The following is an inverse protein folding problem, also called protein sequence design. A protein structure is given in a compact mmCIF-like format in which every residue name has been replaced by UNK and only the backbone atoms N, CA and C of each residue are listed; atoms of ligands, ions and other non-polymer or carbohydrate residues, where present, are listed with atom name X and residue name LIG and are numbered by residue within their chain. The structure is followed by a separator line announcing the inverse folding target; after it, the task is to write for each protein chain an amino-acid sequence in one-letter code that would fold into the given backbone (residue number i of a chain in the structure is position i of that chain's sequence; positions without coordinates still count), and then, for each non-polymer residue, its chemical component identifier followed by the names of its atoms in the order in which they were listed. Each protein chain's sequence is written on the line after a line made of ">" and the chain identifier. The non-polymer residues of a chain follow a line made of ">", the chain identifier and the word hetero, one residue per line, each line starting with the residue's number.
data_IF_503721473677
#
_entry.id   IF_503721473677
#
_cell.length_a   1.000
_cell.length_b   1.000
_cell.length_c   1.000
_cell.angle_alpha   90.00
_cell.angle_beta   90.00
_cell.angle_gamma   90.00
#
_symmetry.space_group_name_H-M   'P 1'
#
loop_
_entity.id
_entity.type
_entity.pdbx_description
1 polymer ?
#
# COMPACT_ATOMS: atom_id res chain seq x y z
N UNK A 1 9.36 -14.66 8.21
CA UNK A 1 8.40 -13.74 8.80
C UNK A 1 6.83 -14.02 9.30
N UNK A 2 7.04 -14.86 10.11
CA UNK A 2 6.04 -15.83 10.53
C UNK A 2 5.31 -15.12 11.93
N UNK A 3 5.60 -13.73 12.01
CA UNK A 3 4.30 -13.46 13.02
C UNK A 3 3.13 -12.89 12.38
N UNK A 4 2.00 -13.37 13.05
CA UNK A 4 0.51 -13.29 12.85
C UNK A 4 0.26 -11.88 13.39
N UNK A 5 -0.50 -11.45 12.38
CA UNK A 5 -0.78 -9.78 12.81
C UNK A 5 -2.36 -10.16 12.67
N UNK A 6 -2.83 -9.26 13.78
CA UNK A 6 -4.53 -9.32 13.43
C UNK A 6 -4.66 -7.54 13.69
N UNK A 7 -5.55 -6.79 13.07
CA UNK A 7 -5.54 -5.12 12.47
C UNK A 7 -7.23 -4.89 11.89
N UNK A 8 -7.43 -4.01 12.72
CA UNK A 8 -8.89 -3.38 11.95
C UNK A 8 -8.22 -2.05 12.02
N UNK A 9 -8.92 -1.48 10.30
CA UNK A 9 -7.99 -0.36 9.78
C UNK A 9 -8.97 -0.03 8.95
N UNK A 10 -9.55 1.59 8.82
CA UNK A 10 -10.03 2.17 8.56
C UNK A 10 -9.81 3.90 8.00
N UNK A 11 -8.60 3.83 6.76
CA UNK A 11 -7.81 4.81 6.51
C UNK A 11 -7.01 4.91 5.14
N UNK A 12 -5.65 5.85 5.17
CA UNK A 12 -5.23 5.29 4.07
C UNK A 12 -4.41 4.48 4.19
N UNK A 13 -3.85 3.78 2.55
CA UNK A 13 -3.11 2.51 2.78
C UNK A 13 -1.72 3.27 3.21
N UNK A 14 -1.28 4.57 2.62
CA UNK A 14 0.23 4.82 2.54
C UNK A 14 0.36 4.86 4.52
N UNK A 15 -0.35 5.40 4.66
CA UNK A 15 -0.27 5.18 6.36
C UNK A 15 0.11 3.95 7.30
N UNK A 16 -1.26 3.04 6.81
CA UNK A 16 -0.83 1.52 7.06
C UNK A 16 0.10 1.04 6.73
N UNK A 17 1.03 1.19 5.37
CA UNK A 17 2.17 0.56 5.32
C UNK A 17 3.21 1.63 6.14
N UNK A 18 3.24 3.08 6.27
CA UNK A 18 4.37 3.47 6.89
C UNK A 18 4.43 2.79 8.16
N UNK A 19 3.55 2.43 9.29
CA UNK A 19 3.30 2.19 10.46
C UNK A 19 3.51 0.55 10.45
N UNK A 20 3.20 -0.28 9.07
CA UNK A 20 3.60 -1.56 9.36
C UNK A 20 5.16 -1.92 9.21
N UNK A 21 5.61 -0.78 8.47
CA UNK A 21 7.01 -0.77 8.16
C UNK A 21 8.10 -0.68 8.93
N UNK A 22 7.54 0.47 10.22
CA UNK A 22 8.04 0.60 11.25
C UNK A 22 8.18 -0.11 12.09
N UNK A 23 6.98 -0.47 12.46
CA UNK A 23 7.00 -1.78 13.48
C UNK A 23 8.17 -3.07 12.93
N UNK A 24 8.47 -3.49 11.89
CA UNK A 24 9.31 -3.95 11.18
C UNK A 24 10.88 -3.64 10.72
N UNK A 25 11.09 -2.57 11.14
CA UNK A 25 12.11 -2.19 11.15
C UNK A 25 12.80 -1.72 9.28
N UNK A 26 11.49 -1.71 8.46
CA UNK A 26 11.66 -1.50 7.07
C UNK A 26 11.67 0.07 7.04
N UNK A 27 12.28 0.48 6.00
CA UNK A 27 12.41 1.70 5.37
C UNK A 27 10.91 1.70 4.81
N UNK A 28 10.22 3.02 4.52
CA UNK A 28 8.70 3.07 4.04
C UNK A 28 9.45 4.49 2.99
N UNK A 29 8.89 4.33 1.58
CA UNK A 29 8.80 5.08 0.55
C UNK A 29 7.30 5.15 -0.26
N UNK A 30 7.36 6.55 -1.00
CA UNK A 30 6.47 6.30 -2.24
C UNK A 30 6.83 7.31 -3.13
N UNK A 31 6.80 7.01 -4.26
CA UNK A 31 6.85 7.94 -5.24
C UNK A 31 5.33 8.48 -6.43
N UNK A 32 5.61 9.81 -7.02
CA UNK A 32 4.01 10.05 -7.63
C UNK A 32 3.54 11.03 -7.24
N UNK A 33 2.10 11.32 -7.99
CA UNK A 33 1.67 12.14 -7.40
C UNK A 33 0.69 11.81 -6.00
N UNK A 34 0.70 11.91 -5.05
CA UNK A 34 0.08 11.79 -3.76
C UNK A 34 -1.85 11.54 -3.66
N UNK A 35 -1.91 10.95 -4.01
CA UNK A 35 -4.06 10.25 -4.12
C UNK A 35 -4.16 9.40 -2.41
N UNK A 36 -5.50 10.40 -2.18
CA UNK A 36 -5.64 9.03 -0.77
C UNK A 36 -5.86 7.62 -1.58
N UNK A 37 -5.34 6.97 -0.56
CA UNK A 37 -5.45 5.14 -1.23
C UNK A 37 -6.18 4.66 0.04
N UNK A 38 -7.95 4.94 0.02
CA UNK A 38 -8.90 4.50 0.94
C UNK A 38 -8.99 2.94 0.92
N UNK A 39 -8.65 2.71 2.36
CA UNK A 39 -8.46 1.55 2.24
C UNK A 39 -9.38 0.63 3.83
N UNK A 40 -9.61 0.16 3.47
CA UNK A 40 -10.83 -1.13 4.67
C UNK A 40 -10.48 -2.42 4.68
N UNK A 41 -9.66 -2.51 5.82
CA UNK A 41 -9.08 -3.60 6.20
C UNK A 41 -9.24 -4.55 7.53
N UNK A 42 -10.49 -5.48 7.74
CA UNK A 42 -10.10 -6.09 8.54
C UNK A 42 -9.27 -7.84 8.78
N UNK A 43 -8.40 -8.27 9.52
CA UNK A 43 -7.35 -9.13 9.61
C UNK A 43 -7.49 -9.64 10.67
N UNK A 44 -7.41 -11.34 11.18
CA UNK A 44 -7.00 -12.25 12.09
C UNK A 44 -6.09 -12.88 11.91
N UNK A 45 -4.95 -13.05 12.29
CA UNK A 45 -4.31 -14.08 12.35
C UNK A 45 -3.57 -14.11 11.18
N UNK A 46 -2.91 -12.81 10.30
CA UNK A 46 -2.66 -12.99 9.18
C UNK A 46 -1.55 -12.64 8.92
N UNK A 47 -0.23 -13.42 7.79
CA UNK A 47 0.92 -13.13 7.53
C UNK A 47 1.47 -11.56 7.35
N UNK A 48 2.47 -11.22 7.62
CA UNK A 48 2.50 -9.88 7.13
C UNK A 48 3.01 -9.82 5.52
N UNK A 49 3.30 -10.48 4.84
CA UNK A 49 3.38 -10.65 3.78
C UNK A 49 1.67 -10.87 3.12
N UNK A 50 0.88 -12.20 3.48
CA UNK A 50 -0.61 -11.59 3.21
C UNK A 50 -1.33 -10.43 3.01
N UNK A 51 -0.80 -9.38 4.46
CA UNK A 51 -1.49 -8.58 4.26
C UNK A 51 -1.13 -7.74 3.09
N UNK A 52 0.15 -7.95 2.73
CA UNK A 52 0.79 -7.08 2.02
C UNK A 52 -0.10 -7.35 0.49
N UNK A 53 -0.34 -8.41 0.38
CA UNK A 53 -0.98 -8.78 -1.05
C UNK A 53 -2.50 -8.59 -1.01
N UNK A 54 -3.05 -8.33 0.24
CA UNK A 54 -4.56 -7.61 0.36
C UNK A 54 -4.64 -6.21 -0.18
N UNK A 55 -3.53 -5.17 0.51
CA UNK A 55 -3.45 -4.12 0.31
C UNK A 55 -2.95 -3.93 -0.85
N UNK A 56 -2.06 -4.18 -1.56
CA UNK A 56 -1.68 -4.53 -2.85
C UNK A 56 -2.67 -4.66 -4.13
N UNK A 57 -3.64 -5.61 -4.06
CA UNK A 57 -5.07 -5.47 -4.79
C UNK A 57 -5.77 -4.80 -4.48
N UNK A 58 -5.87 -4.23 -3.36
CA UNK A 58 -7.18 -3.10 -2.83
C UNK A 58 -6.31 -1.72 -3.78
N UNK A 59 -5.43 -1.21 -3.25
CA UNK A 59 -4.44 0.07 -4.18
C UNK A 59 -4.74 -0.34 -5.80
N UNK A 60 -4.44 -1.45 -5.99
CA UNK A 60 -3.90 -1.66 -7.56
C UNK A 60 -4.64 -0.85 -8.79
N UNK A 61 -6.07 0.06 -8.39
CA UNK A 61 -6.32 0.77 -9.14
C UNK A 61 -5.69 2.50 -9.41
N UNK A 62 -4.62 2.80 -8.77
CA UNK A 62 -4.13 3.87 -8.41
C UNK A 62 -2.71 3.39 -7.78
N UNK A 63 -1.99 2.54 -7.63
CA UNK A 63 -0.87 2.57 -7.06
C UNK A 63 -0.34 1.08 -6.60
N UNK A 64 1.15 0.93 -7.35
CA UNK A 64 1.58 -0.42 -7.07
C UNK A 64 2.68 -0.65 -6.07
N UNK A 65 2.37 -2.08 -5.15
CA UNK A 65 3.15 -1.75 -4.22
C UNK A 65 4.47 -2.68 -4.34
N UNK A 66 5.68 -2.10 -3.86
CA UNK A 66 6.65 -3.46 -4.02
C UNK A 66 7.22 -3.11 -2.62
N UNK A 67 7.85 -4.70 -2.25
CA UNK A 67 8.69 -5.06 -1.65
C UNK A 67 10.31 -5.07 -1.76
N UNK A 68 11.09 -4.78 -1.26
CA UNK A 68 12.34 -4.85 -1.11
C UNK A 68 12.76 -5.29 -0.14
N UNK A 69 14.37 -5.94 -0.14
CA UNK A 69 14.97 -6.09 1.04
C UNK A 69 14.70 -5.11 1.91
N UNK A 70 14.25 -5.00 3.40
CA UNK A 70 14.46 -3.61 3.75
C UNK A 70 13.48 -2.82 3.60
N UNK A 71 13.11 -2.18 2.44
CA UNK A 71 11.89 -1.28 1.78
C UNK A 71 10.87 -1.41 1.64
N UNK A 72 10.07 -1.11 1.85
CA UNK A 72 8.85 -0.81 1.08
C UNK A 72 7.92 0.33 0.47
N UNK A 73 8.18 0.00 -0.90
CA UNK A 73 7.75 1.20 -1.93
C UNK A 73 6.45 1.26 -2.46
N UNK A 74 5.63 2.52 -2.57
CA UNK A 74 4.65 2.56 -2.90
C UNK A 74 4.91 3.45 -4.51
N UNK A 75 4.52 3.07 -5.44
CA UNK A 75 4.48 3.72 -6.76
C UNK A 75 3.16 4.66 -7.10
N UNK A 76 2.64 5.42 -6.45
CA UNK A 76 1.38 5.89 -7.66
C UNK A 76 1.40 5.70 -9.27
N UNK A 77 0.55 5.39 -9.29
CA UNK A 77 -0.02 5.52 -11.25
C UNK A 77 -0.05 7.09 -11.39
N UNK A 78 0.80 7.20 -12.91
CA UNK A 78 0.19 8.83 -13.29
C UNK A 78 -1.63 9.07 -13.35
N UNK A 79 -1.63 9.78 -13.25
CA UNK A 79 -3.02 10.10 -13.40
C UNK A 79 -2.83 10.33 -15.15
N UNK A 80 -3.68 9.20 -15.88
CA UNK A 80 -4.10 9.23 -17.27
C UNK A 80 -5.03 10.34 -17.77
N UNK A 81 -4.45 11.29 -18.56
CA UNK A 81 -5.68 12.22 -18.66
C UNK A 81 -5.99 11.69 -19.88
N UNK A 82 -7.45 11.71 -20.33
CA UNK A 82 -8.43 11.02 -20.89
C UNK A 82 -7.82 10.92 -22.00
N UNK A 83 -7.51 10.22 -23.36
CA UNK A 83 -7.29 10.25 -24.33
C UNK A 83 -8.29 10.64 -25.49
N UNK A 84 -8.51 12.40 -25.00
CA UNK A 84 -9.51 13.37 -25.84
C UNK A 84 -9.20 14.64 -26.04
N UNK A 85 -7.58 15.24 -26.01
CA UNK A 85 -7.63 16.40 -26.47
C UNK A 85 -8.22 16.41 -28.37
N UNK A 86 -9.22 16.09 -28.42
CA UNK A 86 -9.96 17.01 -29.13
C UNK A 86 -10.06 18.23 -29.44
N UNK A 87 -9.11 19.17 -29.74
CA UNK A 87 -9.91 20.79 -30.44
C UNK A 87 -9.16 20.71 -31.93
#
# INVERSE_FOLDING_TARGET
>A
NSTRLSLDWDGDAIELLAQLARQRGLQFNYSGVHLPLPLNIHVRDMTFQNLLRIVESQISWRATLHQYPGLLRVEFMPVKAPPGGRR
#
